data_IF_095117452218
#
_entry.id   IF_095117452218
#
_cell.length_a   1.000
_cell.length_b   1.000
_cell.length_c   1.000
_cell.angle_alpha   90.00
_cell.angle_beta   90.00
_cell.angle_gamma   90.00
#
_symmetry.space_group_name_H-M   'P 1'
#
loop_
_entity.id
_entity.type
_entity.pdbx_description
1 polymer ?
#
# COMPACT_ATOMS: atom_id res chain seq x y z
N UNK A 1 -14.77 1.01 -8.99
CA UNK A 1 -13.46 1.14 -8.30
C UNK A 1 -13.29 -0.49 -7.45
N UNK A 2 -12.29 -0.94 -8.25
CA UNK A 2 -11.42 -2.12 -7.31
C UNK A 2 -10.22 -1.52 -6.33
N UNK A 3 -10.67 -2.29 -5.20
CA UNK A 3 -9.53 -2.40 -4.30
C UNK A 3 -9.04 -3.71 -4.43
N UNK A 4 -7.42 -3.36 -4.05
CA UNK A 4 -6.65 -4.09 -4.68
C UNK A 4 -5.79 -4.27 -3.04
N UNK A 5 -4.94 -5.48 -2.91
CA UNK A 5 -4.10 -6.16 -2.02
C UNK A 5 -3.17 -7.31 -2.13
N UNK A 6 -1.44 -7.14 -2.13
CA UNK A 6 -0.93 -8.32 -2.07
C UNK A 6 -0.73 -9.50 -1.06
N UNK A 7 -0.50 -10.39 -1.54
CA UNK A 7 -0.68 -11.27 0.21
C UNK A 7 0.40 -12.74 -0.65
N UNK A 8 1.75 -12.54 -0.39
CA UNK A 8 2.72 -13.42 -1.02
C UNK A 8 3.78 -13.44 0.04
N UNK A 9 4.38 -14.78 0.58
CA UNK A 9 4.86 -15.50 1.66
C UNK A 9 4.24 -15.68 2.83
N UNK A 10 5.38 -15.92 3.76
CA UNK A 10 4.27 -15.94 5.00
C UNK A 10 4.16 -14.77 5.66
N UNK A 11 4.51 -13.93 5.55
CA UNK A 11 4.62 -12.79 6.21
C UNK A 11 3.61 -12.33 7.04
N UNK A 12 1.99 -12.59 6.06
CA UNK A 12 0.99 -12.08 6.40
C UNK A 12 0.18 -12.93 5.53
N UNK A 13 -0.47 -13.65 6.66
CA UNK A 13 -2.17 -14.57 6.88
C UNK A 13 -3.28 -13.94 6.23
N UNK A 14 -4.15 -14.71 6.08
CA UNK A 14 -5.72 -14.33 5.71
C UNK A 14 -6.04 -13.65 6.62
N UNK A 15 -6.12 -13.65 7.95
CA UNK A 15 -6.39 -12.41 8.76
C UNK A 15 -6.37 -11.14 8.38
N UNK A 16 -4.69 -10.92 8.05
CA UNK A 16 -4.27 -9.62 7.08
C UNK A 16 -4.95 -9.01 6.68
N UNK A 17 -5.17 -10.11 5.38
CA UNK A 17 -6.48 -9.56 4.26
C UNK A 17 -7.48 -9.37 4.91
N UNK A 18 -8.23 -10.01 5.54
CA UNK A 18 -9.60 -9.95 6.04
C UNK A 18 -9.54 -8.49 6.96
N UNK A 19 -8.86 -8.38 7.84
CA UNK A 19 -8.52 -7.11 8.44
C UNK A 19 -8.44 -6.16 8.16
N UNK A 20 -7.78 -5.85 6.37
CA UNK A 20 -7.64 -4.55 5.89
C UNK A 20 -9.22 -4.22 5.43
N UNK A 21 -9.57 -5.64 4.65
CA UNK A 21 -10.83 -5.77 4.73
C UNK A 21 -12.23 -5.11 5.23
N UNK A 22 -11.87 -5.61 6.62
CA UNK A 22 -12.88 -5.19 7.14
C UNK A 22 -12.89 -3.07 7.84
N UNK A 23 -11.35 -2.98 7.95
CA UNK A 23 -11.08 -1.28 8.15
C UNK A 23 -11.75 -0.94 6.99
N UNK A 24 -11.74 -0.92 5.78
CA UNK A 24 -12.11 -0.50 4.66
C UNK A 24 -13.69 -0.93 4.61
N UNK A 25 -14.61 -1.55 5.25
CA UNK A 25 -15.60 -1.41 4.76
C UNK A 25 -16.28 -0.79 6.20
N UNK A 26 -15.67 -0.97 6.98
CA UNK A 26 -16.49 -0.02 8.23
C UNK A 26 -15.77 0.94 8.63
N UNK A 27 -14.98 1.82 8.31
CA UNK A 27 -14.12 2.86 9.18
C UNK A 27 -13.86 4.01 7.52
N UNK A 28 -13.55 3.33 6.21
CA UNK A 28 -13.05 4.17 5.17
C UNK A 28 -14.23 5.26 4.36
N UNK A 29 -15.43 4.63 4.55
CA UNK A 29 -16.39 4.88 3.81
C UNK A 29 -16.59 5.11 2.47
N UNK A 30 -15.33 4.51 1.86
CA UNK A 30 -15.14 3.71 0.08
C UNK A 30 -16.20 3.19 0.13
N UNK A 31 -16.59 3.51 -1.39
CA UNK A 31 -17.57 2.16 -2.60
C UNK A 31 -16.81 1.41 -3.22
N UNK A 32 -17.18 0.27 -3.63
CA UNK A 32 -16.18 -0.55 -4.42
C UNK A 32 -16.91 -1.50 -4.75
N UNK A 33 -16.52 -2.02 -6.21
CA UNK A 33 -16.95 -3.22 -7.02
C UNK A 33 -16.59 -4.88 -6.33
N UNK A 34 -15.11 -4.66 -6.29
CA UNK A 34 -14.44 -5.89 -5.90
C UNK A 34 -13.40 -5.76 -5.02
N UNK A 35 -12.89 -6.46 -4.16
CA UNK A 35 -11.89 -6.72 -3.75
C UNK A 35 -10.64 -7.76 -3.91
N UNK A 36 -9.37 -7.22 -4.64
CA UNK A 36 -9.11 -8.33 -5.58
C UNK A 36 -7.38 -8.47 -4.81
N UNK A 37 -7.56 -9.48 -4.22
CA UNK A 37 -5.76 -10.31 -3.75
C UNK A 37 -4.81 -10.72 -4.58
N UNK A 38 -3.91 -10.32 -5.11
CA UNK A 38 -2.88 -11.00 -5.72
C UNK A 38 -2.38 -12.20 -4.60
N UNK A 39 -2.28 -13.51 -5.25
CA UNK A 39 -1.25 -14.60 -4.46
C UNK A 39 0.21 -14.96 -4.88
N UNK A 40 0.21 -14.95 -6.40
CA UNK A 40 1.13 -15.32 -6.85
C UNK A 40 2.62 -14.61 -6.65
N UNK A 41 3.16 -15.46 -5.79
CA UNK A 41 4.55 -15.34 -5.43
C UNK A 41 5.80 -15.75 -7.03
N UNK A 42 6.11 -14.52 -7.58
CA UNK A 42 7.16 -15.01 -8.16
C UNK A 42 8.47 -14.91 -8.33
N UNK A 43 8.71 -13.85 -6.87
CA UNK A 43 10.66 -12.87 -6.90
C UNK A 43 10.58 -13.37 -5.30
N UNK A 44 9.74 -13.74 -4.89
CA UNK A 44 9.83 -13.85 -3.41
C UNK A 44 9.73 -12.66 -2.70
N UNK A 45 9.73 -11.28 -3.30
CA UNK A 45 9.40 -10.47 -2.59
C UNK A 45 8.82 -9.11 -3.17
N UNK A 46 8.69 -8.15 -2.69
CA UNK A 46 7.61 -6.64 -2.71
C UNK A 46 7.36 -6.59 -4.47
N UNK A 47 8.39 -6.98 -4.80
CA UNK A 47 8.41 -7.11 -6.49
C UNK A 47 6.95 -7.68 -7.22
N UNK A 48 6.59 -8.75 -6.49
CA UNK A 48 5.74 -8.91 -6.80
C UNK A 48 4.12 -8.36 -7.05
N UNK A 49 4.34 -7.22 -6.54
CA UNK A 49 3.21 -6.09 -6.35
C UNK A 49 2.79 -5.77 -7.89
N UNK A 50 3.86 -5.60 -8.35
CA UNK A 50 3.89 -4.94 -9.85
C UNK A 50 3.34 -5.76 -11.03
N UNK A 51 2.84 -7.12 -10.55
CA UNK A 51 1.73 -8.03 -11.33
C UNK A 51 0.00 -7.26 -10.93
N UNK A 52 -0.06 -6.59 -10.87
CA UNK A 52 -1.26 -5.42 -10.28
C UNK A 52 -0.87 -4.69 -11.82
N UNK A 53 -0.44 -3.85 -12.21
CA UNK A 53 -0.51 -3.00 -13.06
C UNK A 53 -0.33 -3.65 -14.58
N UNK A 54 -0.09 -5.33 -14.68
CA UNK A 54 -0.75 -6.22 -15.85
C UNK A 54 -1.95 -6.63 -15.90
N UNK A 55 -2.63 -6.59 -14.63
CA UNK A 55 -3.39 -7.75 -14.69
C UNK A 55 -4.59 -6.86 -14.82
N UNK A 56 -4.55 -5.76 -13.91
CA UNK A 56 -5.69 -4.52 -13.98
C UNK A 56 -5.81 -3.28 -14.63
N UNK A 57 -6.00 -3.36 -15.67
CA UNK A 57 -5.69 -2.11 -16.84
C UNK A 57 -6.95 -1.22 -17.27
N UNK A 58 -7.98 -1.51 -16.76
CA UNK A 58 -9.37 -0.89 -16.68
C UNK A 58 -9.66 -0.10 -15.53
N UNK A 59 -10.84 0.65 -15.48
CA UNK A 59 -11.75 0.81 -14.34
C UNK A 59 -10.43 1.89 -13.84
N UNK A 60 -11.32 2.12 -12.39
CA UNK A 60 -10.21 2.80 -11.10
C UNK A 60 -10.09 1.88 -10.63
N UNK A 61 -8.70 1.74 -9.75
CA UNK A 61 -7.96 0.88 -9.41
C UNK A 61 -7.29 1.33 -7.60
N UNK A 62 -7.35 1.08 -6.72
CA UNK A 62 -6.66 1.34 -5.53
C UNK A 62 -6.17 0.32 -4.62
N UNK A 63 -5.07 0.21 -4.51
CA UNK A 63 -3.92 -0.41 -3.59
C UNK A 63 -3.60 -0.31 -2.59
N UNK A 64 -3.75 -1.11 -1.38
CA UNK A 64 -3.17 -0.82 0.00
C UNK A 64 -2.68 -2.18 0.11
N UNK A 65 -1.17 -1.66 0.74
CA UNK A 65 -0.05 -2.59 1.43
C UNK A 65 -1.65 -3.02 2.83
N UNK A 66 -0.74 -4.13 3.29
CA UNK A 66 -1.37 -5.29 4.30
C UNK A 66 -1.28 -4.56 5.71
N UNK A 67 0.19 -3.79 5.78
CA UNK A 67 0.29 -3.20 7.00
C UNK A 67 -0.17 -2.01 7.09
N UNK A 68 -1.73 -1.19 7.08
CA UNK A 68 -2.11 -0.42 7.08
C UNK A 68 -2.90 -0.29 8.02
N UNK A 69 -3.04 0.48 9.13
CA UNK A 69 -4.73 1.30 9.82
C UNK A 69 -5.19 1.97 9.35
N UNK A 70 -6.39 1.27 9.16
CA UNK A 70 -7.99 2.24 8.72
C UNK A 70 -9.10 2.47 9.80
N UNK A 71 -8.94 4.46 10.41
CA UNK A 71 -9.59 4.30 11.19
C UNK A 71 -10.66 5.16 11.50
N UNK A 72 -11.03 5.60 10.30
CA UNK A 72 -12.34 7.01 9.53
C UNK A 72 -11.98 7.00 8.45
N UNK A 73 -13.37 7.99 7.98
CA UNK A 73 -13.58 8.39 6.52
C UNK A 73 -12.15 8.67 6.02
N UNK A 74 -12.14 7.99 4.80
CA UNK A 74 -10.75 8.52 3.82
C UNK A 74 -11.52 9.71 3.10
N UNK A 75 -9.97 10.28 2.27
CA UNK A 75 -10.46 11.45 1.54
C UNK A 75 -10.80 10.83 0.06
N UNK A 76 -11.23 11.48 -1.41
CA UNK A 76 -10.92 10.61 -2.24
C UNK A 76 -9.54 10.45 -2.94
N UNK A 77 -9.42 8.88 -2.56
CA UNK A 77 -8.19 8.09 -3.20
C UNK A 77 -8.02 8.16 -4.46
N UNK A 78 -9.13 8.45 -5.43
CA UNK A 78 -9.36 7.67 -6.51
C UNK A 78 -8.86 8.54 -7.34
N UNK A 79 -7.51 8.56 -8.08
CA UNK A 79 -6.73 9.08 -9.64
C UNK A 79 -6.49 8.56 -10.73
N UNK A 80 -6.83 9.74 -11.80
CA UNK A 80 -6.46 9.09 -13.10
C UNK A 80 -5.44 8.57 -13.43
N UNK A 81 -4.27 9.45 -13.10
CA UNK A 81 -2.39 8.76 -13.50
C UNK A 81 -2.41 8.01 -11.90
N UNK A 82 -0.95 7.78 -12.62
CA UNK A 82 -0.60 6.38 -11.30
C UNK A 82 -0.03 7.47 -10.61
N UNK A 83 -0.95 7.37 -9.01
CA UNK A 83 -0.32 7.55 -7.79
C UNK A 83 0.18 7.34 -6.83
N UNK A 84 0.95 7.46 -6.10
CA UNK A 84 1.64 6.98 -4.66
C UNK A 84 1.30 8.15 -3.15
N UNK A 85 2.09 7.39 -2.22
CA UNK A 85 2.02 8.47 -1.35
C UNK A 85 3.78 8.99 -1.27
N UNK A 86 4.29 10.37 -0.92
CA UNK A 86 4.92 11.20 -0.34
C UNK A 86 5.25 11.10 0.78
N UNK A 87 6.30 10.06 1.24
CA UNK A 87 6.94 10.10 2.82
C UNK A 87 7.40 11.64 2.84
N UNK A 88 8.04 12.69 2.10
CA UNK A 88 8.95 13.23 2.42
C UNK A 88 8.56 14.19 3.41
N UNK A 89 7.51 14.26 4.06
CA UNK A 89 6.88 15.15 5.10
C UNK A 89 6.77 13.91 6.68
N UNK A 90 7.34 12.90 7.12
CA UNK A 90 7.63 11.90 7.90
C UNK A 90 8.61 10.80 8.46
N UNK A 91 9.43 10.83 6.80
CA UNK A 91 10.58 10.09 7.40
C UNK A 91 12.06 10.40 6.45
N UNK A 92 12.49 10.67 7.44
CA UNK A 92 14.45 10.60 7.00
C UNK A 92 14.48 11.02 5.63
N UNK A 93 15.27 11.93 4.86
CA UNK A 93 15.45 11.70 3.66
C UNK A 93 16.51 10.94 2.68
N UNK A 94 16.99 9.56 3.78
CA UNK A 94 17.75 9.09 4.13
C UNK A 94 17.24 7.74 2.34
N UNK A 95 15.59 7.82 2.29
CA UNK A 95 15.12 7.18 1.86
C UNK A 95 14.31 7.57 0.37
N UNK A 96 13.83 6.54 -0.42
CA UNK A 96 12.85 7.49 -1.70
C UNK A 96 11.74 8.39 -0.75
N UNK A 97 11.36 9.19 -1.43
CA UNK A 97 10.70 10.24 -0.98
C UNK A 97 9.21 9.44 -1.67
N UNK A 98 9.14 8.33 -1.72
CA UNK A 98 7.79 7.55 -2.15
C UNK A 98 7.61 6.65 -1.13
N UNK A 99 6.20 6.07 -1.25
CA UNK A 99 5.63 4.93 -1.01
C UNK A 99 4.61 4.52 -1.37
N UNK A 100 4.56 2.85 -1.55
CA UNK A 100 3.72 2.34 -2.43
C UNK A 100 2.39 1.72 -1.20
N UNK A 101 2.68 2.06 -0.44
CA UNK A 101 1.83 1.45 1.04
C UNK A 101 0.16 1.68 0.44
N UNK A 102 -0.38 2.67 -0.34
CA UNK A 102 -1.28 3.32 -1.35
C UNK A 102 -0.95 3.70 -2.46
N UNK A 103 -1.51 2.87 -3.33
CA UNK A 103 -1.59 3.29 -5.16
C UNK A 103 -2.82 3.70 -5.72
N UNK A 104 -2.71 4.56 -6.22
CA UNK A 104 -4.37 4.48 -7.25
C UNK A 104 -3.72 4.62 -9.01
N UNK A 105 -4.69 4.54 -9.82
CA UNK A 105 -4.65 4.82 -11.31
C UNK A 105 -5.95 4.69 -11.56
N UNK A 106 -6.38 5.21 -13.31
CA UNK A 106 -7.56 4.82 -13.74
C UNK A 106 -6.71 4.22 -15.23
N UNK A 107 -7.69 3.56 -15.73
CA UNK A 107 -7.17 2.80 -16.73
C UNK A 107 -5.83 1.99 -16.37
N UNK A 108 -4.76 1.92 -18.22
CA UNK A 108 -3.84 1.34 -18.55
C UNK A 108 -2.23 1.34 -17.86
N UNK A 109 -1.62 1.16 -16.62
CA UNK A 109 -0.65 1.64 -16.38
C UNK A 109 0.17 0.74 -16.79
N UNK A 110 -0.09 -0.69 -17.47
CA UNK A 110 1.06 -1.23 -17.84
C UNK A 110 2.01 -1.14 -18.68
N UNK A 111 2.47 -0.09 -18.62
CA UNK A 111 3.83 0.35 -19.24
C UNK A 111 4.89 0.20 -17.68
N UNK A 112 4.12 0.30 -16.30
CA UNK A 112 5.06 -0.13 -15.25
C UNK A 112 5.87 -1.48 -15.14
N UNK A 113 4.91 -2.39 -15.73
CA UNK A 113 4.91 -3.67 -16.16
C UNK A 113 6.15 -3.97 -16.82
N UNK A 114 5.48 -3.69 -18.25
CA UNK A 114 6.51 -3.64 -19.50
C UNK A 114 8.47 -3.46 -19.02
N UNK A 115 8.70 -1.89 -18.46
CA UNK A 115 9.47 -1.24 -18.03
C UNK A 115 10.05 -2.35 -16.86
N UNK A 116 9.71 -2.91 -16.13
CA UNK A 116 9.80 -3.85 -15.02
C UNK A 116 10.45 -5.02 -15.73
N UNK A 117 9.98 -5.73 -16.81
CA UNK A 117 9.79 -7.04 -17.52
C UNK A 117 11.10 -6.84 -18.08
N UNK A 118 11.64 -5.88 -18.80
CA UNK A 118 12.51 -5.36 -20.33
C UNK A 118 13.92 -5.56 -19.37
N UNK A 119 13.80 -5.84 -18.00
CA UNK A 119 15.53 -6.09 -17.09
C UNK A 119 15.16 -6.35 -15.73
N UNK A 120 14.11 -7.60 -15.94
CA UNK A 120 14.12 -7.36 -14.02
C UNK A 120 14.74 -8.00 -13.00
N UNK A 121 15.97 -8.47 -13.90
CA UNK A 121 17.05 -9.38 -13.14
C UNK A 121 18.25 -8.28 -12.90
N UNK A 122 17.78 -7.06 -13.44
CA UNK A 122 18.59 -6.06 -13.10
C UNK A 122 18.42 -5.18 -12.06
N UNK A 123 16.56 -4.91 -12.10
CA UNK A 123 15.78 -4.19 -11.44
C UNK A 123 15.82 -5.25 -9.75
N UNK A 124 15.75 -6.25 -9.91
CA UNK A 124 15.57 -7.05 -8.71
C UNK A 124 17.28 -7.04 -7.96
N UNK A 125 18.51 -7.02 -8.53
CA UNK A 125 19.48 -7.08 -7.98
C UNK A 125 19.47 -5.34 -7.49
N UNK A 126 19.45 -4.25 -8.40
CA UNK A 126 19.59 -3.07 -8.25
C UNK A 126 18.89 -2.24 -7.10
N UNK A 127 17.61 -2.60 -7.14
CA UNK A 127 17.03 -1.88 -6.61
C UNK A 127 16.19 -2.66 -5.34
N UNK A 128 16.70 -3.13 -3.99
CA UNK A 128 17.11 -3.62 -2.93
C UNK A 128 16.62 -3.66 -1.89
N UNK A 129 15.87 -2.37 -2.03
CA UNK A 129 15.83 -1.40 -0.88
C UNK A 129 14.03 -1.53 -0.53
N UNK A 130 13.21 -1.65 -1.81
CA UNK A 130 11.25 -1.46 -2.07
C UNK A 130 11.27 -1.64 -3.45
N UNK A 131 10.38 -1.53 -4.01
CA UNK A 131 9.41 -1.66 -5.21
C UNK A 131 9.61 0.14 -5.37
N UNK A 132 9.59 1.18 -4.41
CA UNK A 132 9.49 2.47 -4.47
C UNK A 132 10.61 3.34 -4.89
N UNK A 133 11.95 2.32 -4.99
CA UNK A 133 12.96 2.71 -5.39
C UNK A 133 13.01 2.99 -7.03
N UNK A 134 12.65 1.69 -6.86
CA UNK A 134 12.09 1.39 -8.56
C UNK A 134 11.03 2.39 -9.18
N UNK A 135 9.94 2.81 -8.84
CA UNK A 135 9.29 3.68 -9.40
C UNK A 135 9.89 5.18 -9.15
N UNK A 136 10.69 5.49 -8.14
CA UNK A 136 11.19 7.11 -8.16
C UNK A 136 12.22 7.03 -9.09
N UNK A 137 13.52 5.61 -9.57
CA UNK A 137 14.27 5.88 -10.95
C UNK A 137 13.61 5.89 -11.98
N UNK A 138 12.58 4.72 -11.99
CA UNK A 138 12.68 4.28 -13.41
C UNK A 138 11.84 4.53 -13.90
N UNK A 139 10.69 5.47 -13.38
CA UNK A 139 9.25 6.08 -13.33
C UNK A 139 9.54 7.58 -13.92
N UNK A 140 9.05 7.96 -15.01
CA UNK A 140 9.13 9.66 -15.76
C UNK A 140 7.93 9.33 -15.50
N UNK A 141 6.61 9.70 -14.87
CA UNK A 141 5.29 10.06 -14.87
C UNK A 141 4.67 9.60 -13.62
N UNK A 142 4.69 10.13 -12.46
CA UNK A 142 3.95 9.61 -11.21
C UNK A 142 2.86 10.92 -10.58
N UNK A 143 2.02 10.93 -9.79
CA UNK A 143 1.97 11.91 -8.95
C UNK A 143 1.84 11.05 -7.49
N UNK A 144 1.54 12.10 -6.61
CA UNK A 144 1.63 11.76 -5.15
C UNK A 144 0.44 12.49 -4.61
N UNK A 145 0.16 11.79 -3.10
CA UNK A 145 -1.21 12.79 -2.80
C UNK A 145 -0.83 13.49 -2.10
N UNK A 146 -2.18 14.58 -1.48
CA UNK A 146 -1.32 15.22 -0.34
C UNK A 146 -1.08 14.33 1.15
N UNK A 147 -0.97 15.36 2.04
CA UNK A 147 -0.97 14.64 3.48
C UNK A 147 -2.27 13.71 3.62
N UNK A 148 -2.40 12.75 3.16
CA UNK A 148 -3.58 11.49 3.62
C UNK A 148 -3.29 10.31 4.61
N UNK A 149 -2.04 10.01 4.79
CA UNK A 149 -1.32 9.29 5.78
C UNK A 149 0.10 9.35 6.31
N UNK A 150 -0.11 8.83 7.20
CA UNK A 150 1.74 9.16 8.26
C UNK A 150 2.01 7.60 8.29
N UNK A 151 3.00 7.57 9.34
CA UNK A 151 3.76 6.75 9.65
C UNK A 151 2.85 6.59 10.91
N UNK A 152 2.74 4.99 11.75
CA UNK A 152 2.32 5.02 13.38
C UNK A 152 3.03 4.89 14.01
N UNK A 153 4.60 5.20 13.52
CA UNK A 153 5.83 5.55 15.01
C UNK A 153 5.45 6.58 15.36
N UNK A 154 5.06 6.95 14.22
CA UNK A 154 4.62 9.17 15.35
C UNK A 154 2.95 8.77 16.15
N UNK A 155 2.86 7.82 16.22
CA UNK A 155 1.03 8.05 16.75
C UNK A 155 0.88 6.36 17.81
N UNK A 156 2.46 5.86 17.80
CA UNK A 156 1.88 4.54 18.75
C UNK A 156 0.87 4.76 19.68
N UNK A 157 1.41 5.65 20.61
CA UNK A 157 0.94 5.69 21.79
C UNK A 157 -0.48 6.71 22.04
N UNK A 158 -0.82 7.71 20.63
CA UNK A 158 -1.77 8.71 20.68
C UNK A 158 -2.42 8.30 19.12
N UNK A 159 -3.83 8.47 19.01
CA UNK A 159 -4.23 8.54 17.52
C UNK A 159 -4.26 9.98 17.12
N UNK A 160 -3.71 9.80 16.11
CA UNK A 160 -3.89 11.51 15.03
C UNK A 160 -5.00 12.09 14.92
N UNK A 161 -5.54 13.29 15.26
CA UNK A 161 -6.42 13.94 14.87
C UNK A 161 -6.63 14.65 13.19
N UNK A 162 -5.37 14.91 12.49
CA UNK A 162 -5.47 14.91 11.08
C UNK A 162 -5.50 14.21 10.16
N UNK A 163 -5.05 12.79 11.15
CA UNK A 163 -5.75 11.41 9.70
C UNK A 163 -6.12 10.63 9.98
N UNK A 164 -6.79 9.87 9.00
CA UNK A 164 -7.66 9.00 9.18
C UNK A 164 -6.87 7.40 8.77
N UNK A 165 -5.87 7.21 8.55
CA UNK A 165 -4.85 6.36 8.06
C UNK A 165 -3.47 6.34 8.08
N UNK A 166 -2.96 5.56 8.52
CA UNK A 166 -1.57 5.35 8.83
C UNK A 166 -0.94 3.89 8.06
N UNK A 167 0.27 3.74 7.60
CA UNK A 167 1.22 2.90 7.20
C UNK A 167 1.69 2.28 8.45
N UNK A 168 1.94 1.06 8.99
CA UNK A 168 3.08 1.04 9.75
C UNK A 168 4.13 0.12 9.12
N UNK A 169 4.50 -0.16 8.14
CA UNK A 169 5.79 -0.57 7.77
C UNK A 169 6.42 -1.35 8.77
N UNK A 170 7.84 -0.77 8.96
CA UNK A 170 8.29 -1.54 10.36
C UNK A 170 7.71 -1.71 11.34
N UNK A 171 6.74 -1.12 12.24
CA UNK A 171 5.52 -1.74 12.91
C UNK A 171 4.49 -2.51 12.35
N UNK A 172 4.77 -3.37 11.45
CA UNK A 172 3.51 -4.19 11.40
C UNK A 172 3.07 -5.15 12.24
N UNK A 173 4.52 -5.47 12.93
CA UNK A 173 4.31 -6.53 14.86
C UNK A 173 2.89 -6.21 15.07
N UNK A 174 2.41 -4.94 15.32
CA UNK A 174 1.44 -4.20 16.42
C UNK A 174 0.18 -5.25 16.10
N UNK A 175 -0.05 -5.52 14.66
CA UNK A 175 -0.94 -6.68 14.28
C UNK A 175 -0.97 -8.12 14.73
N UNK A 176 0.01 -8.42 15.66
CA UNK A 176 0.08 -10.11 16.29
C UNK A 176 -0.41 -10.05 17.82
N UNK A 177 -0.66 -10.90 17.93
CA UNK A 177 -1.62 -11.16 19.55
C UNK A 177 -0.57 -10.83 19.95
N UNK A 178 -1.56 -10.02 21.42
CA UNK A 178 -0.46 -9.59 22.73
C UNK A 178 -0.25 -7.98 22.22
N UNK A 179 -0.28 -7.52 20.91
CA UNK A 179 0.23 -6.03 21.19
C UNK A 179 -1.22 -5.35 20.98
N UNK A 180 -1.26 -4.11 22.37
CA UNK A 180 -2.45 -3.80 21.93
C UNK A 180 -2.57 -1.92 21.88
N UNK A 181 -2.97 -1.36 21.72
CA UNK A 181 -3.14 0.16 21.84
C UNK A 181 -4.28 0.62 20.68
N UNK A 182 -4.39 2.09 21.18
CA UNK A 182 -5.70 2.52 20.21
C UNK A 182 -5.77 2.28 18.95
N UNK A 183 -4.98 1.73 18.16
CA UNK A 183 -5.25 1.08 17.00
C UNK A 183 -5.86 -0.14 16.91
N UNK A 184 -5.52 -1.31 17.93
CA UNK A 184 -6.74 -2.47 18.19
C UNK A 184 -7.87 -2.13 18.21
N UNK A 185 -8.85 -1.17 18.33
CA UNK A 185 -10.33 -1.09 18.50
C UNK A 185 -10.90 -0.70 16.79
N UNK A 186 -9.67 -0.96 16.03
CA UNK A 186 -9.64 -0.97 14.84
C UNK A 186 -9.71 -2.70 13.93
N UNK A 187 -9.11 -3.02 14.59
CA UNK A 187 -8.90 -4.62 13.70
C UNK A 187 -10.41 -5.99 14.16
N UNK A 188 -9.81 -6.60 13.47
CA UNK A 188 -10.96 -8.04 13.85
C UNK A 188 -9.78 -8.70 14.74
N UNK A 189 -10.73 -9.25 16.04
CA UNK A 189 -10.01 -9.97 16.60
C UNK A 189 -9.33 -11.08 16.10
N UNK A 190 -8.29 -11.38 17.16
CA UNK A 190 -7.28 -12.55 16.86
C UNK A 190 -6.95 -13.86 17.70
#
# INVERSE_FOLDING_TARGET
MRIICCQFGEKFTQWHVENLKYMIDNFSGLKYDSFEVIKRDLYGNWYNKLQMYDRFRDGENLYFDLDMIIFGKLPNLIKNNFTLLDDSYWREPAHTPLNSSVVSWTGDVSYIWKKFKSNEEYFLKKYNKGSDEFYYRELKYYQTYPKVCESIANHIYKKPDNYNMLTLGQYHHIMEKGWNGWYSNFFLPR
#
